data_IF_691353318513
#
_entry.id   IF_691353318513
#
_cell.length_a   1.000
_cell.length_b   1.000
_cell.length_c   1.000
_cell.angle_alpha   90.00
_cell.angle_beta   90.00
_cell.angle_gamma   90.00
#
_symmetry.space_group_name_H-M   'P 1'
#
loop_
_entity.id
_entity.type
_entity.pdbx_description
1 polymer ?
#
# COMPACT_ATOMS: atom_id res chain seq x y z
N UNK A 1 -7.81 -44.28 9.16
CA UNK A 1 -6.29 -44.66 8.97
C UNK A 1 -7.19 -46.24 8.80
N UNK A 2 -6.92 -46.82 7.27
CA UNK A 2 -7.39 -48.00 6.97
C UNK A 2 -6.54 -47.91 6.01
N UNK A 3 -5.70 -49.21 6.04
CA UNK A 3 -4.69 -49.79 4.90
C UNK A 3 -5.27 -50.53 4.57
N UNK A 4 -5.75 -50.79 2.80
CA UNK A 4 -5.73 -51.81 2.17
C UNK A 4 -4.80 -52.43 1.13
N UNK A 5 -3.78 -53.33 1.02
CA UNK A 5 -2.79 -53.42 0.91
C UNK A 5 -3.59 -54.78 -0.19
N UNK A 6 -3.48 -54.50 -1.52
CA UNK A 6 -3.67 -55.86 -2.83
C UNK A 6 -2.86 -55.84 -3.87
N UNK A 7 -2.70 -57.11 -3.62
CA UNK A 7 -1.84 -57.83 -4.93
C UNK A 7 -2.15 -57.49 -6.16
N UNK A 8 -1.38 -57.29 -7.10
CA UNK A 8 -1.44 -58.12 -8.62
C UNK A 8 -2.91 -59.01 -8.64
N UNK A 9 -3.45 -58.20 -9.79
CA UNK A 9 -3.77 -59.04 -11.24
C UNK A 9 -4.08 -58.35 -12.18
N UNK A 10 -3.56 -59.09 -13.36
CA UNK A 10 -3.98 -58.23 -14.45
C UNK A 10 -5.50 -58.58 -14.88
N UNK A 11 -6.29 -57.77 -15.02
CA UNK A 11 -7.39 -57.56 -16.03
C UNK A 11 -7.55 -56.55 -17.16
N UNK A 12 -7.50 -56.55 -18.36
CA UNK A 12 -7.53 -55.70 -19.27
C UNK A 12 -9.05 -55.38 -18.86
N UNK A 13 -9.71 -53.99 -18.95
CA UNK A 13 -10.55 -53.20 -18.63
C UNK A 13 -10.31 -52.50 -20.02
N UNK A 14 -11.10 -52.75 -21.08
CA UNK A 14 -10.80 -51.06 -21.71
C UNK A 14 -12.56 -50.52 -21.57
N UNK A 15 -11.79 -49.51 -20.65
CA UNK A 15 -12.73 -48.67 -20.33
C UNK A 15 -12.94 -47.33 -21.11
N UNK A 16 -14.20 -47.09 -21.99
CA UNK A 16 -13.68 -46.17 -22.92
C UNK A 16 -14.26 -44.81 -22.13
N UNK A 17 -12.96 -44.20 -22.38
CA UNK A 17 -13.02 -42.52 -21.48
C UNK A 17 -13.94 -41.57 -22.54
N UNK A 18 -15.20 -41.57 -21.50
CA UNK A 18 -15.78 -40.96 -20.97
C UNK A 18 -15.23 -39.37 -21.46
N UNK A 19 -15.32 -38.40 -22.23
CA UNK A 19 -14.66 -36.89 -22.16
C UNK A 19 -15.33 -36.66 -20.86
N UNK A 20 -14.66 -36.23 -19.70
CA UNK A 20 -14.84 -35.77 -18.62
C UNK A 20 -14.85 -34.17 -19.13
N UNK A 21 -15.50 -33.58 -19.79
CA UNK A 21 -15.41 -31.81 -20.11
C UNK A 21 -14.92 -31.31 -18.45
N UNK A 22 -13.67 -31.38 -18.07
CA UNK A 22 -13.22 -30.04 -17.63
C UNK A 22 -13.86 -28.85 -17.63
N UNK A 23 -15.13 -28.38 -16.87
CA UNK A 23 -15.69 -27.01 -16.65
C UNK A 23 -14.28 -26.05 -16.89
N UNK A 24 -14.18 -25.60 -18.47
CA UNK A 24 -12.97 -24.82 -18.09
C UNK A 24 -13.46 -23.63 -17.18
N UNK A 25 -12.85 -23.35 -16.32
CA UNK A 25 -12.70 -22.12 -15.81
C UNK A 25 -12.46 -21.15 -16.58
N UNK A 26 -13.20 -20.36 -17.04
CA UNK A 26 -12.79 -19.62 -18.35
C UNK A 26 -12.39 -18.29 -17.43
N UNK A 27 -11.12 -18.62 -16.76
CA UNK A 27 -10.80 -17.41 -15.97
C UNK A 27 -9.67 -17.15 -16.94
N UNK A 28 -9.43 -15.74 -18.05
CA UNK A 28 -8.27 -15.32 -18.62
C UNK A 28 -7.21 -16.25 -17.69
N UNK A 29 -6.01 -16.30 -18.51
CA UNK A 29 -4.77 -17.25 -18.32
C UNK A 29 -4.35 -16.25 -18.30
N UNK A 30 -3.58 -16.13 -17.06
CA UNK A 30 -1.98 -15.69 -16.70
C UNK A 30 -1.16 -15.93 -17.13
N UNK A 31 -0.43 -15.08 -18.41
CA UNK A 31 0.77 -15.76 -18.97
C UNK A 31 1.98 -14.91 -18.04
N UNK A 32 1.94 -13.94 -17.06
CA UNK A 32 2.89 -13.80 -15.76
C UNK A 32 2.41 -13.07 -14.53
N UNK A 33 2.63 -13.82 -13.87
CA UNK A 33 1.97 -12.85 -11.91
C UNK A 33 3.37 -12.40 -11.87
N UNK A 34 3.08 -11.38 -11.12
CA UNK A 34 4.19 -10.30 -10.35
C UNK A 34 4.05 -9.96 -8.99
N UNK A 35 4.50 -9.76 -8.34
CA UNK A 35 4.61 -9.72 -6.84
C UNK A 35 5.37 -7.97 -7.02
N UNK A 36 4.68 -7.06 -5.93
CA UNK A 36 5.09 -5.89 -5.86
C UNK A 36 4.40 -5.62 -4.84
N UNK A 37 5.80 -4.73 -4.07
CA UNK A 37 6.14 -4.61 -2.69
C UNK A 37 5.61 -3.22 -1.83
N UNK A 38 5.69 -2.31 -2.83
CA UNK A 38 4.83 -1.19 -1.98
C UNK A 38 4.58 -0.60 -3.36
N UNK A 39 3.88 0.70 -2.87
CA UNK A 39 2.69 1.70 -3.82
C UNK A 39 3.65 2.06 -4.61
N UNK A 40 3.20 2.31 -5.82
CA UNK A 40 4.06 2.94 -6.89
C UNK A 40 3.58 2.85 -8.58
N UNK A 41 4.14 3.53 -8.91
CA UNK A 41 3.90 3.28 -11.17
C UNK A 41 5.09 1.88 -11.01
N UNK A 42 4.70 0.72 -11.95
CA UNK A 42 5.09 0.18 -11.98
C UNK A 42 5.73 -0.42 -13.71
N UNK A 43 6.32 -0.66 -14.28
CA UNK A 43 6.28 -0.80 -15.31
C UNK A 43 6.98 -2.04 -15.88
N UNK A 44 6.55 -2.78 -17.28
CA UNK A 44 7.17 -4.23 -17.77
C UNK A 44 7.21 -4.42 -18.91
N UNK A 45 8.33 -4.29 -19.53
CA UNK A 45 8.67 -4.16 -20.96
C UNK A 45 8.45 -5.48 -21.67
N UNK A 46 8.32 -5.93 -22.57
CA UNK A 46 8.32 -6.55 -23.76
C UNK A 46 9.52 -7.63 -23.79
N UNK A 47 10.94 -7.46 -23.52
CA UNK A 47 11.95 -7.88 -23.18
C UNK A 47 11.59 -8.54 -21.77
N UNK A 48 11.08 -7.90 -20.97
CA UNK A 48 10.98 -8.56 -19.20
C UNK A 48 9.99 -9.83 -19.65
N UNK A 49 9.15 -9.60 -20.26
CA UNK A 49 8.24 -11.11 -20.51
C UNK A 49 8.96 -12.16 -21.53
N UNK A 50 9.46 -11.51 -22.05
CA UNK A 50 10.13 -12.51 -23.21
C UNK A 50 11.37 -13.69 -22.33
N UNK A 51 11.92 -12.55 -21.72
CA UNK A 51 13.31 -13.26 -20.68
C UNK A 51 12.62 -14.52 -19.66
N UNK A 52 11.28 -14.12 -19.46
CA UNK A 52 10.49 -15.36 -18.65
C UNK A 52 10.04 -16.48 -19.60
N UNK A 53 10.39 -16.52 -20.57
CA UNK A 53 9.89 -17.61 -21.85
C UNK A 53 8.53 -17.20 -22.31
N UNK A 54 8.13 -16.32 -22.21
CA UNK A 54 6.72 -16.15 -22.66
C UNK A 54 6.66 -15.65 -24.13
N UNK A 55 6.47 -16.20 -25.67
CA UNK A 55 6.35 -15.58 -26.64
C UNK A 55 4.69 -14.50 -26.42
N UNK A 56 5.38 -13.57 -26.94
CA UNK A 56 4.21 -12.58 -27.11
C UNK A 56 4.79 -11.73 -28.49
N UNK A 57 4.97 -12.65 -29.91
CA UNK A 57 4.60 -12.25 -30.70
C UNK A 57 3.33 -12.28 -31.50
N UNK A 58 3.23 -11.22 -32.26
CA UNK A 58 1.71 -11.32 -32.88
C UNK A 58 0.70 -11.07 -31.78
N UNK A 59 0.91 -10.61 -30.15
CA UNK A 59 0.16 -10.18 -29.49
C UNK A 59 -0.43 -9.01 -29.63
N UNK A 60 -1.80 -8.61 -30.21
CA UNK A 60 -2.08 -7.49 -30.46
C UNK A 60 -1.93 -6.66 -28.95
N UNK A 61 -1.44 -4.86 -29.08
CA UNK A 61 -1.79 -4.41 -27.78
C UNK A 61 -3.04 -4.27 -26.93
N UNK A 62 -3.61 -4.62 -27.51
CA UNK A 62 -4.81 -4.01 -27.24
C UNK A 62 -6.05 -5.64 -26.65
N UNK A 63 -4.99 -6.42 -26.45
CA UNK A 63 -5.40 -7.83 -25.67
C UNK A 63 -4.71 -7.55 -24.89
N UNK A 64 -3.39 -7.10 -24.41
CA UNK A 64 -2.69 -6.99 -22.92
C UNK A 64 -3.31 -6.40 -21.89
N UNK A 65 -3.79 -6.96 -20.74
CA UNK A 65 -4.13 -6.00 -19.59
C UNK A 65 -3.55 -7.17 -18.19
N UNK A 66 -3.37 -5.92 -17.12
CA UNK A 66 -3.20 -6.35 -15.70
C UNK A 66 -4.46 -6.75 -15.04
N UNK A 67 -4.39 -7.62 -14.14
CA UNK A 67 -5.35 -7.96 -13.11
C UNK A 67 -4.76 -8.15 -11.89
N UNK A 68 -5.17 -7.92 -10.38
CA UNK A 68 -4.94 -7.87 -9.00
C UNK A 68 -6.49 -8.83 -9.12
N UNK A 69 -5.80 -9.83 -7.86
CA UNK A 69 -7.17 -10.47 -7.60
C UNK A 69 -8.27 -11.51 -8.05
N UNK A 70 -8.08 -11.15 -9.82
CA UNK A 70 -9.27 -10.81 -10.77
C UNK A 70 -9.90 -10.10 -11.35
N UNK A 71 -9.11 -8.65 -10.08
CA UNK A 71 -9.76 -7.10 -10.27
C UNK A 71 -8.62 -6.82 -11.88
N UNK A 72 -9.80 -6.29 -12.84
CA UNK A 72 -8.90 -5.56 -14.14
C UNK A 72 -8.22 -4.19 -13.73
N UNK A 73 -7.04 -4.31 -13.80
CA UNK A 73 -6.10 -3.12 -13.53
C UNK A 73 -5.98 -2.15 -14.56
N UNK A 74 -6.23 -0.47 -14.38
CA UNK A 74 -6.20 0.11 -15.91
C UNK A 74 -4.79 0.29 -16.13
N UNK A 75 -4.11 -0.03 -17.35
CA UNK A 75 -2.76 0.13 -17.64
C UNK A 75 -2.57 1.44 -18.97
N UNK A 76 -1.46 1.78 -19.25
CA UNK A 76 -0.77 2.78 -20.27
C UNK A 76 0.05 2.05 -21.19
N UNK A 77 -0.17 1.44 -22.50
CA UNK A 77 0.91 0.68 -23.34
C UNK A 77 1.39 2.09 -23.80
N UNK A 78 2.97 2.08 -24.14
CA UNK A 78 3.96 2.76 -25.06
C UNK A 78 4.13 2.18 -25.93
N UNK A 79 4.52 1.79 -27.06
CA UNK A 79 4.16 1.54 -28.09
C UNK A 79 4.33 2.60 -29.59
N UNK A 80 5.31 2.42 -30.45
CA UNK A 80 5.71 3.06 -31.61
C UNK A 80 4.52 1.93 -32.83
N UNK A 81 3.81 0.88 -32.35
CA UNK A 81 3.28 0.72 -33.46
C UNK A 81 1.76 0.61 -32.85
N UNK A 82 0.63 0.80 -34.19
CA UNK A 82 -0.21 0.94 -33.31
C UNK A 82 -1.00 -0.62 -33.36
N UNK A 83 -0.82 -1.56 -33.43
CA UNK A 83 -1.36 -3.30 -33.75
C UNK A 83 -0.45 -4.11 -32.85
N UNK A 84 0.38 -4.24 -32.91
CA UNK A 84 1.67 -5.18 -31.93
C UNK A 84 2.39 -4.84 -31.06
N UNK A 85 2.36 -5.39 -30.00
CA UNK A 85 3.42 -5.24 -28.53
C UNK A 85 4.84 -5.73 -28.91
N UNK A 86 5.75 -5.12 -29.20
CA UNK A 86 7.19 -5.39 -29.99
C UNK A 86 8.14 -5.03 -29.02
N UNK A 87 9.25 -5.53 -29.24
CA UNK A 87 10.46 -5.26 -28.53
C UNK A 87 10.73 -3.49 -28.69
N UNK A 88 11.11 -2.85 -27.69
CA UNK A 88 10.68 -1.83 -26.70
C UNK A 88 9.38 -1.12 -26.70
N UNK A 89 8.36 -1.86 -26.39
CA UNK A 89 7.07 -1.57 -25.85
C UNK A 89 6.85 -1.99 -24.91
N UNK A 90 6.20 -1.36 -23.51
CA UNK A 90 6.13 -1.34 -22.65
C UNK A 90 4.56 -1.22 -22.30
N UNK A 91 4.44 -1.61 -20.75
CA UNK A 91 2.96 -1.47 -19.93
C UNK A 91 3.50 -0.78 -18.74
N UNK A 92 2.78 0.57 -18.21
CA UNK A 92 2.64 1.05 -17.40
C UNK A 92 1.19 0.93 -16.21
N UNK A 93 1.16 0.99 -15.27
CA UNK A 93 -0.12 0.72 -14.26
C UNK A 93 0.55 1.41 -13.09
N UNK A 94 -0.58 1.42 -12.18
CA UNK A 94 -0.65 2.13 -10.67
C UNK A 94 -0.43 0.74 -9.54
N UNK A 95 0.15 0.20 -9.35
CA UNK A 95 0.27 -0.98 -8.42
C UNK A 95 0.37 -0.73 -6.78
N UNK A 96 -0.34 -1.23 -6.09
CA UNK A 96 -0.80 -0.93 -4.67
C UNK A 96 -0.30 -2.50 -3.99
N UNK A 97 0.42 -2.08 -2.89
CA UNK A 97 0.81 -3.06 -2.03
C UNK A 97 -0.71 -3.42 -0.92
N UNK A 98 -1.67 -4.12 -1.26
CA UNK A 98 -2.77 -4.50 -0.17
C UNK A 98 -2.29 -4.80 1.12
N UNK A 99 -2.91 -4.63 2.10
CA UNK A 99 -2.78 -5.03 3.50
C UNK A 99 -3.14 -6.05 3.96
N UNK A 100 -2.25 -7.52 3.50
CA UNK A 100 -2.66 -8.75 4.22
C UNK A 100 -1.60 -8.99 5.23
N UNK A 101 -2.26 -10.23 6.27
CA UNK A 101 -2.00 -10.02 7.47
C UNK A 101 -1.01 -11.58 7.03
N UNK A 102 -1.26 -12.60 5.68
CA UNK A 102 -0.64 -13.61 5.09
C UNK A 102 0.34 -12.94 4.19
N UNK A 103 0.29 -12.14 3.40
CA UNK A 103 1.14 -11.83 2.18
C UNK A 103 1.98 -10.87 1.83
N UNK A 104 3.38 -10.88 2.02
CA UNK A 104 4.18 -9.76 1.53
C UNK A 104 4.36 -9.34 0.35
N UNK A 105 3.55 -7.95 -0.18
CA UNK A 105 3.22 -7.96 -1.47
C UNK A 105 1.79 -8.30 -1.94
N UNK A 106 1.78 -7.97 -2.93
CA UNK A 106 0.10 -7.89 -4.17
C UNK A 106 0.03 -9.09 -5.39
N UNK A 107 -0.07 -9.57 -5.74
CA UNK A 107 -0.01 -10.19 -6.96
C UNK A 107 -0.59 -9.64 -8.15
N UNK A 108 -0.13 -9.26 -9.09
CA UNK A 108 -0.66 -8.58 -10.71
C UNK A 108 -0.51 -9.97 -11.15
N UNK A 109 -1.16 -10.16 -12.27
CA UNK A 109 -1.18 -10.81 -13.55
C UNK A 109 -1.26 -10.25 -14.82
N UNK A 110 -0.46 -10.68 -15.53
CA UNK A 110 -0.75 -9.94 -17.34
C UNK A 110 -1.55 -11.23 -17.78
N UNK A 111 -2.65 -10.67 -18.34
CA UNK A 111 -2.77 -12.02 -19.12
C UNK A 111 -3.45 -10.83 -20.47
N UNK A 112 -3.58 -12.08 -21.43
CA UNK A 112 -4.21 -12.16 -22.54
C UNK A 112 -5.63 -12.09 -23.34
N UNK A 113 -5.99 -10.99 -22.48
CA UNK A 113 -7.43 -10.40 -22.67
C UNK A 113 -7.37 -8.68 -23.05
N UNK A 114 -8.98 -8.09 -23.23
CA UNK A 114 -9.58 -6.95 -23.06
C UNK A 114 -9.12 -6.37 -22.04
N UNK A 115 -9.03 -5.22 -21.31
CA UNK A 115 -8.87 -4.83 -20.10
C UNK A 115 -9.25 -3.38 -20.24
N UNK A 116 -8.99 -3.04 -18.60
CA UNK A 116 -9.21 -1.15 -18.84
C UNK A 116 -7.59 -0.25 -18.78
N UNK A 117 -7.74 1.06 -19.53
CA UNK A 117 -6.56 1.76 -19.67
C UNK A 117 -6.68 2.81 -19.50
N UNK A 118 -5.44 3.68 -19.01
CA UNK A 118 -5.39 4.75 -18.36
C UNK A 118 -5.85 5.55 -19.66
N UNK A 119 -6.62 6.69 -18.88
CA UNK A 119 -7.11 7.86 -20.03
C UNK A 119 -6.35 8.88 -19.81
N UNK A 120 -5.62 9.62 -21.30
CA UNK A 120 -4.68 10.77 -21.04
C UNK A 120 -5.45 11.70 -20.73
N UNK A 121 -5.21 12.31 -19.81
CA UNK A 121 -6.26 13.54 -19.89
C UNK A 121 -5.21 14.93 -20.25
N UNK A 122 -5.82 15.82 -20.88
CA UNK A 122 -4.72 17.27 -21.94
C UNK A 122 -4.58 18.24 -20.98
N UNK A 123 -5.13 18.54 -19.68
CA UNK A 123 -5.39 19.46 -18.89
C UNK A 123 -3.62 19.50 -18.85
N UNK A 124 -3.49 20.96 -19.10
CA UNK A 124 -1.97 21.68 -19.22
C UNK A 124 -1.49 22.29 -17.61
N UNK A 125 -0.87 22.62 -17.00
CA UNK A 125 -0.30 23.10 -16.18
C UNK A 125 -0.82 24.44 -15.91
N UNK A 126 -1.60 25.18 -14.73
CA UNK A 126 -1.65 26.27 -15.07
C UNK A 126 -1.31 27.48 -14.22
N UNK A 127 -0.17 28.24 -14.59
CA UNK A 127 0.48 29.20 -13.66
C UNK A 127 0.00 30.37 -13.70
N UNK A 128 -1.49 30.37 -13.36
CA UNK A 128 -2.27 31.71 -13.29
C UNK A 128 -2.62 31.84 -11.80
N UNK A 129 -3.26 30.15 -11.97
CA UNK A 129 -3.59 29.63 -10.17
C UNK A 129 -2.59 29.44 -8.80
N UNK A 130 -2.87 29.95 -8.23
CA UNK A 130 -2.29 30.14 -6.53
C UNK A 130 -1.92 28.37 -6.51
N UNK A 131 -0.99 27.18 -6.12
CA UNK A 131 -0.79 25.91 -6.34
C UNK A 131 -1.24 25.88 -4.80
N UNK A 132 -1.56 24.31 -4.88
CA UNK A 132 -2.05 23.59 -3.39
C UNK A 132 -0.75 23.89 -2.58
N UNK A 133 -0.89 24.21 -1.32
CA UNK A 133 0.12 24.24 -0.41
C UNK A 133 0.60 23.40 0.52
N UNK A 134 -0.14 22.65 0.89
CA UNK A 134 0.04 21.23 1.92
C UNK A 134 -0.95 20.14 0.88
N UNK A 135 -0.65 18.98 1.39
CA UNK A 135 -1.89 17.65 1.84
C UNK A 135 -1.38 17.39 2.93
N UNK A 136 -2.24 16.32 3.50
CA UNK A 136 -2.42 15.35 4.86
C UNK A 136 -1.63 14.58 4.32
N UNK A 137 -0.20 14.67 4.70
CA UNK A 137 0.79 12.82 5.16
C UNK A 137 0.04 11.76 6.30
N UNK A 138 0.30 10.63 5.97
CA UNK A 138 0.12 9.94 7.04
C UNK A 138 0.98 8.82 6.75
N UNK A 139 2.12 9.41 7.75
CA UNK A 139 2.79 8.20 8.46
C UNK A 139 2.52 7.04 9.58
N UNK A 140 2.45 6.00 8.99
CA UNK A 140 1.98 4.41 9.46
C UNK A 140 3.09 3.75 9.80
N UNK A 141 2.30 3.11 11.22
CA UNK A 141 3.60 2.12 11.71
C UNK A 141 2.76 1.12 12.25
N UNK A 142 3.04 -0.34 11.57
CA UNK A 142 2.12 -1.74 12.55
C UNK A 142 3.26 -2.54 12.37
N UNK A 143 4.35 -2.75 11.71
CA UNK A 143 4.85 -4.06 11.36
C UNK A 143 4.25 -5.57 11.81
N UNK A 144 3.45 -5.63 12.73
CA UNK A 144 3.09 -6.92 12.89
C UNK A 144 4.03 -8.24 13.31
N UNK A 145 5.23 -7.81 13.56
CA UNK A 145 6.27 -8.16 14.32
C UNK A 145 6.00 -9.50 15.00
N UNK A 146 4.93 -10.04 16.09
CA UNK A 146 4.94 -10.76 16.65
C UNK A 146 3.02 -11.44 16.95
N UNK A 147 3.35 -12.68 16.68
CA UNK A 147 1.81 -13.51 17.08
C UNK A 147 1.56 -13.40 18.72
N UNK A 148 0.67 -13.16 18.58
CA UNK A 148 -0.07 -13.68 20.09
C UNK A 148 -1.35 -13.76 20.06
N UNK A 149 -2.35 -15.43 20.24
CA UNK A 149 -3.34 -15.83 19.90
C UNK A 149 -4.17 -15.29 20.93
N UNK A 150 -3.76 -14.47 21.92
CA UNK A 150 -4.99 -13.87 23.31
C UNK A 150 -4.95 -12.35 22.76
N UNK A 151 -4.74 -11.89 21.52
CA UNK A 151 -5.37 -10.98 21.12
C UNK A 151 -7.20 -10.55 20.83
N UNK A 152 -7.02 -9.39 21.57
CA UNK A 152 -8.91 -9.12 21.86
C UNK A 152 -9.42 -8.57 20.37
N UNK A 153 -8.42 -8.24 19.35
CA UNK A 153 -8.88 -8.09 17.76
C UNK A 153 -8.72 -9.02 16.96
N UNK A 154 -9.14 -9.06 15.58
CA UNK A 154 -8.94 -9.78 14.79
C UNK A 154 -7.77 -10.19 13.82
N UNK A 155 -6.58 -8.63 14.62
CA UNK A 155 -5.55 -9.65 14.05
C UNK A 155 -4.52 -9.74 15.05
N UNK A 156 -4.16 -10.73 15.59
CA UNK A 156 -3.37 -11.73 16.46
C UNK A 156 -2.14 -11.20 16.47
N UNK A 157 -1.35 -10.37 15.37
CA UNK A 157 0.01 -9.67 15.31
C UNK A 157 -0.12 -8.31 16.11
N UNK A 158 1.18 -7.67 16.85
CA UNK A 158 1.21 -6.48 17.02
C UNK A 158 2.67 -6.59 17.11
N UNK A 159 3.23 -5.06 17.38
CA UNK A 159 5.03 -4.44 17.56
C UNK A 159 5.58 -5.30 18.18
N UNK A 160 5.24 -4.24 19.70
CA UNK A 160 6.02 -4.69 20.93
C UNK A 160 5.07 -5.00 21.65
N UNK A 161 5.67 -5.51 22.86
CA UNK A 161 5.44 -6.25 24.33
C UNK A 161 6.12 -5.23 25.42
N UNK A 162 5.48 -4.51 26.14
CA UNK A 162 5.86 -3.88 27.57
C UNK A 162 5.78 -4.98 28.85
N UNK A 163 6.20 -5.34 29.41
CA UNK A 163 5.88 -5.81 30.45
C UNK A 163 6.95 -5.30 31.99
N UNK A 164 6.16 -4.63 32.73
CA UNK A 164 6.18 -4.17 34.09
C UNK A 164 6.16 -5.14 34.73
N UNK A 165 7.18 -5.42 35.58
CA UNK A 165 7.06 -6.16 37.02
C UNK A 165 7.75 -5.62 37.88
N UNK A 166 7.48 -4.83 39.01
CA UNK A 166 7.24 -4.62 40.61
C UNK A 166 8.81 -3.32 40.24
N UNK A 167 8.10 -2.40 38.88
CA UNK A 167 9.09 -1.29 38.64
C UNK A 167 8.82 -0.75 37.30
N UNK A 168 8.45 0.34 37.05
CA UNK A 168 7.84 1.01 35.52
C UNK A 168 9.20 0.64 34.80
N UNK A 169 8.30 0.54 33.27
CA UNK A 169 9.29 0.04 32.17
C UNK A 169 8.74 1.19 31.16
N UNK A 170 9.91 1.50 30.24
CA UNK A 170 9.30 2.00 29.16
C UNK A 170 9.59 1.52 28.05
N UNK A 171 9.05 2.16 26.50
CA UNK A 171 9.27 1.23 25.48
C UNK A 171 9.27 2.91 24.61
N UNK A 172 9.90 3.24 23.73
CA UNK A 172 10.30 4.48 22.53
C UNK A 172 10.32 3.96 21.15
N UNK A 173 9.08 4.78 20.79
CA UNK A 173 8.92 4.64 19.38
C UNK A 173 9.63 5.76 18.75
N UNK A 174 9.81 6.32 17.42
CA UNK A 174 10.95 7.00 16.62
C UNK A 174 10.05 7.37 15.54
N UNK A 175 9.65 8.41 15.34
CA UNK A 175 9.21 8.35 13.85
C UNK A 175 9.60 9.91 13.09
N UNK A 176 9.53 10.18 11.99
CA UNK A 176 10.10 11.77 11.01
C UNK A 176 9.06 12.59 10.80
N UNK A 177 8.83 13.40 10.92
CA UNK A 177 8.28 14.37 10.70
C UNK A 177 9.11 15.54 9.79
N UNK A 178 8.64 15.40 7.87
CA UNK A 178 9.43 16.24 7.23
C UNK A 178 8.37 17.23 6.28
N UNK A 179 8.78 18.40 6.21
CA UNK A 179 8.36 19.28 5.38
C UNK A 179 7.37 19.59 5.96
N UNK A 180 6.99 19.64 6.96
CA UNK A 180 5.62 20.25 7.77
C UNK A 180 5.42 21.83 7.93
N UNK A 181 4.36 21.88 7.12
CA UNK A 181 3.46 23.14 7.08
C UNK A 181 3.10 23.40 7.96
N UNK A 182 3.21 24.75 8.68
CA UNK A 182 2.54 25.42 10.14
C UNK A 182 0.90 25.74 9.63
N UNK A 183 0.33 24.65 9.42
CA UNK A 183 -1.26 24.95 9.46
C UNK A 183 -1.97 24.08 9.52
N UNK A 184 -3.31 24.34 10.71
CA UNK A 184 -3.93 23.51 11.30
C UNK A 184 -3.34 22.48 12.13
N UNK A 185 -3.56 21.72 12.37
CA UNK A 185 -3.23 20.63 13.79
C UNK A 185 -2.37 19.17 12.88
N UNK A 186 -2.24 18.66 13.57
CA UNK A 186 -1.28 16.97 13.78
C UNK A 186 -2.01 16.08 14.22
N UNK A 187 -2.42 15.02 13.82
CA UNK A 187 -2.99 13.99 14.36
C UNK A 187 -2.43 12.89 14.97
N UNK A 188 -1.90 12.32 16.06
CA UNK A 188 -1.05 11.22 16.52
C UNK A 188 -2.32 10.35 17.01
N UNK A 189 -2.41 8.86 16.17
CA UNK A 189 -2.99 7.65 16.88
C UNK A 189 -2.28 6.93 17.44
N UNK A 190 -2.86 6.21 18.53
CA UNK A 190 -2.05 5.10 19.58
C UNK A 190 -2.79 3.99 19.26
N UNK A 191 -2.58 2.63 19.22
CA UNK A 191 -3.38 1.46 19.30
C UNK A 191 -2.36 0.60 19.63
N UNK A 192 -2.94 0.34 21.47
CA UNK A 192 -2.24 -0.90 22.47
C UNK A 192 -3.81 -1.82 22.95
N UNK A 193 -3.12 -2.80 23.37
CA UNK A 193 -4.23 -3.45 24.54
C UNK A 193 -3.60 -4.00 25.15
N UNK A 194 -4.04 -4.76 26.32
CA UNK A 194 -4.22 -4.87 27.58
C UNK A 194 -3.65 -6.93 27.87
N UNK A 195 -2.84 -6.73 28.09
CA UNK A 195 -2.17 -8.05 28.00
C UNK A 195 -2.43 -9.17 29.28
N UNK A 196 -2.89 -8.41 30.31
CA UNK A 196 -3.15 -9.28 31.71
C UNK A 196 -4.94 -8.91 31.86
N UNK A 197 -5.48 -9.44 33.15
CA UNK A 197 -6.71 -9.10 33.09
C UNK A 197 -7.09 -9.60 34.92
N UNK A 198 -6.03 -8.57 35.96
CA UNK A 198 -6.24 -9.05 37.24
C UNK A 198 -7.98 -8.46 38.18
N UNK A 199 -8.13 -8.83 39.45
CA UNK A 199 -8.92 -8.68 39.52
C UNK A 199 -8.72 -6.75 40.12
N UNK A 200 -8.34 -6.33 39.94
CA UNK A 200 -7.94 -4.79 40.07
C UNK A 200 -8.31 -4.44 38.72
N UNK A 201 -9.15 -3.03 39.00
CA UNK A 201 -10.25 -2.63 38.58
C UNK A 201 -10.14 -0.87 38.21
N UNK A 202 -9.45 0.21 37.50
CA UNK A 202 -8.32 -0.52 36.09
C UNK A 202 -7.05 -1.64 36.65
N UNK A 203 -6.37 -2.58 35.95
CA UNK A 203 -5.66 -3.30 36.30
C UNK A 203 -4.40 -2.72 35.32
N UNK A 204 -4.66 -1.50 34.27
CA UNK A 204 -3.48 -0.86 33.36
C UNK A 204 -3.37 0.05 33.58
N UNK A 205 -2.13 0.72 33.90
CA UNK A 205 -2.10 2.30 33.90
C UNK A 205 -0.51 2.63 32.56
N UNK A 206 -0.77 3.85 31.85
CA UNK A 206 -0.07 3.74 30.71
C UNK A 206 0.11 5.31 30.49
N UNK A 207 1.19 6.20 30.44
CA UNK A 207 1.58 6.99 30.32
C UNK A 207 2.23 7.36 29.01
N UNK A 208 1.42 8.10 28.10
CA UNK A 208 2.15 8.34 27.14
C UNK A 208 2.77 9.94 26.96
N UNK A 209 4.05 10.04 26.19
CA UNK A 209 5.12 11.18 26.59
C UNK A 209 5.69 11.60 25.26
N UNK A 210 5.39 12.88 24.18
CA UNK A 210 5.66 13.24 22.90
C UNK A 210 7.13 13.99 23.71
N UNK A 211 7.99 13.74 22.76
CA UNK A 211 9.27 14.60 23.19
C UNK A 211 9.61 15.39 24.66
N UNK A 212 9.28 14.36 25.67
CA UNK A 212 9.41 14.61 27.00
C UNK A 212 8.51 15.38 27.47
N UNK A 213 7.44 15.64 26.91
CA UNK A 213 6.29 16.34 27.39
C UNK A 213 4.70 15.16 27.07
N UNK A 214 4.44 14.88 28.57
CA UNK A 214 3.19 13.99 29.38
C UNK A 214 1.96 14.46 28.04
N UNK A 215 1.58 13.78 26.71
CA UNK A 215 0.37 13.82 26.06
C UNK A 215 -0.78 13.07 26.85
N UNK A 216 -0.67 12.04 27.53
CA UNK A 216 -1.98 10.80 28.11
C UNK A 216 -1.16 10.32 29.56
N UNK A 217 -2.01 10.39 30.56
CA UNK A 217 -2.16 9.63 31.23
C UNK A 217 -3.78 8.76 31.59
N UNK A 218 -3.38 7.34 30.96
CA UNK A 218 -4.43 7.07 31.45
C UNK A 218 -4.72 5.70 31.75
N UNK A 219 -5.60 4.77 32.56
CA UNK A 219 -5.70 3.66 33.03
C UNK A 219 -7.30 3.12 32.61
N UNK A 220 -6.81 1.64 32.05
CA UNK A 220 -8.17 0.58 31.80
C UNK A 220 -7.87 -0.38 31.97
N UNK A 221 -9.12 -1.67 32.00
CA UNK A 221 -9.32 -2.75 32.11
C UNK A 221 -9.10 -3.98 31.77
N UNK A 222 -8.34 -4.84 31.82
CA UNK A 222 -8.26 -6.03 31.20
C UNK A 222 -7.48 -6.26 29.91
N UNK A 223 -8.21 -7.67 28.90
CA UNK A 223 -7.84 -7.85 27.93
C UNK A 223 -8.73 -7.02 26.61
N UNK A 224 -8.32 -5.41 26.37
CA UNK A 224 -9.42 -4.86 26.11
C UNK A 224 -7.98 -4.03 24.75
N UNK A 225 -8.39 -3.78 23.52
CA UNK A 225 -7.98 -2.67 22.49
C UNK A 225 -8.53 -1.19 23.07
N UNK A 226 -7.22 -0.42 22.93
CA UNK A 226 -7.69 0.85 23.09
C UNK A 226 -6.87 1.82 22.01
N UNK A 227 -7.81 2.78 21.49
CA UNK A 227 -7.48 3.51 20.51
C UNK A 227 -7.39 5.09 20.77
N UNK A 228 -6.08 5.65 21.38
CA UNK A 228 -6.51 7.06 21.48
C UNK A 228 -5.55 8.15 20.42
N UNK A 229 -6.73 8.90 20.02
CA UNK A 229 -6.00 9.92 19.11
C UNK A 229 -6.17 11.23 20.10
N UNK A 230 -4.61 11.98 19.35
CA UNK A 230 -3.93 13.45 19.37
C UNK A 230 -3.62 13.95 18.78
N UNK A 231 -4.80 15.47 19.10
CA UNK A 231 -4.96 16.60 17.68
C UNK A 231 -3.72 17.58 19.00
N UNK A 232 -2.83 17.97 17.63
CA UNK A 232 -1.61 18.85 18.18
C UNK A 232 -1.49 19.85 17.41
N UNK A 233 -1.45 21.13 17.85
CA UNK A 233 -1.07 22.45 16.97
C UNK A 233 0.64 22.15 16.10
N UNK A 234 0.60 22.30 14.74
CA UNK A 234 1.77 21.86 13.83
C UNK A 234 3.23 22.50 14.62
N UNK A 235 2.72 24.07 15.59
CA UNK A 235 3.42 24.51 15.83
C UNK A 235 4.43 23.90 17.27
N UNK A 236 3.93 22.84 17.77
CA UNK A 236 4.22 22.02 18.65
C UNK A 236 5.43 21.04 18.31
N UNK A 237 5.81 20.78 16.88
CA UNK A 237 6.45 19.28 16.09
C UNK A 237 7.02 20.85 15.21
N UNK A 238 8.26 19.97 14.97
CA UNK A 238 9.23 20.53 13.81
C UNK A 238 9.65 19.21 12.91
N UNK A 239 10.18 19.69 12.08
CA UNK A 239 10.74 18.61 10.95
C UNK A 239 12.44 18.28 11.91
N UNK A 240 11.88 16.68 11.67
CA UNK A 240 13.11 15.85 11.76
C UNK A 240 12.50 14.23 12.91
N UNK A 241 13.16 13.97 13.58
CA UNK A 241 12.70 12.65 14.84
C UNK A 241 12.32 13.00 15.64
N UNK A 242 10.81 12.75 16.11
CA UNK A 242 9.86 12.74 17.21
C UNK A 242 10.15 11.65 17.95
N UNK A 243 10.26 10.85 19.51
CA UNK A 243 10.37 10.34 20.49
C UNK A 243 8.67 9.97 20.99
N UNK A 244 7.85 8.96 20.50
CA UNK A 244 6.74 8.75 21.50
C UNK A 244 7.52 7.74 22.33
N UNK A 245 7.37 7.96 23.55
CA UNK A 245 7.15 7.12 24.91
C UNK A 245 6.15 6.54 25.46
N UNK A 246 6.36 5.03 25.69
CA UNK A 246 5.48 4.67 26.49
C UNK A 246 5.87 4.05 27.89
N UNK A 247 4.81 4.68 29.15
CA UNK A 247 5.63 3.92 29.89
C UNK A 247 4.11 3.31 31.16
N UNK A 248 4.86 2.16 31.45
CA UNK A 248 4.26 1.15 32.51
C UNK A 248 4.44 1.12 33.72
N UNK A 249 3.91 1.66 34.31
CA UNK A 249 4.37 2.47 36.15
C UNK A 249 4.51 1.11 36.33
N UNK A 250 3.59 0.10 36.94
CA UNK A 250 3.45 -1.22 37.37
C UNK A 250 2.81 -0.90 38.71
N UNK A 251 2.25 0.67 39.23
CA UNK A 251 1.44 1.02 40.59
C UNK A 251 -0.23 0.87 40.43
N UNK A 252 -0.82 -0.30 39.64
CA UNK A 252 -1.98 -0.59 40.16
C UNK A 252 -2.51 -1.83 40.83
N UNK A 253 -0.99 -1.97 41.90
CA UNK A 253 -1.23 -2.92 42.61
C UNK A 253 -1.86 -4.97 42.41
N UNK A 254 -0.83 -4.37 41.10
CA UNK A 254 -1.11 -5.87 39.93
C UNK A 254 0.25 -6.43 40.18
N UNK A 255 0.25 -7.92 39.90
CA UNK A 255 1.68 -8.54 40.46
C UNK A 255 2.60 -8.31 38.87
N UNK A 256 2.14 -7.77 37.57
CA UNK A 256 2.65 -7.42 36.37
C UNK A 256 1.42 -6.64 35.51
N UNK A 257 2.19 -5.58 34.68
CA UNK A 257 1.51 -5.18 33.49
C UNK A 257 1.91 -5.64 32.38
N UNK A 258 1.06 -5.68 31.50
CA UNK A 258 1.69 -6.10 30.51
C UNK A 258 0.55 -5.48 29.25
N UNK A 259 1.16 -5.02 28.16
CA UNK A 259 0.81 -3.64 27.33
C UNK A 259 1.34 -4.17 25.94
N UNK A 260 0.66 -4.58 24.87
CA UNK A 260 1.23 -4.68 23.81
C UNK A 260 0.65 -3.71 22.57
N UNK A 261 1.41 -2.97 22.24
CA UNK A 261 1.90 -2.21 21.26
C UNK A 261 1.33 -2.48 19.89
N UNK A 262 0.40 -1.86 19.36
CA UNK A 262 -0.25 -2.55 18.06
C UNK A 262 0.74 -1.94 16.42
N UNK A 263 -0.27 -0.82 16.69
CA UNK A 263 0.19 0.56 15.70
C UNK A 263 0.17 2.13 16.14
N UNK A 264 0.98 3.04 15.01
CA UNK A 264 0.32 4.21 15.22
C UNK A 264 0.43 4.77 14.49
N UNK A 265 -0.13 6.04 14.01
CA UNK A 265 -0.13 6.61 12.97
C UNK A 265 -0.04 8.04 13.35
N UNK A 266 0.28 8.96 12.40
CA UNK A 266 0.59 10.54 12.56
C UNK A 266 0.10 10.87 11.08
N UNK A 267 -0.87 11.95 11.22
CA UNK A 267 -1.36 12.74 9.88
C UNK A 267 -0.79 14.00 10.48
N UNK A 268 0.05 14.42 9.20
CA UNK A 268 0.16 15.96 9.34
C UNK A 268 0.04 16.56 7.98
N UNK A 269 -0.17 18.09 7.76
CA UNK A 269 0.28 19.05 6.81
C UNK A 269 1.25 19.17 6.09
N UNK A 270 1.90 18.68 5.30
CA UNK A 270 3.12 18.15 4.54
C UNK A 270 3.15 18.88 3.48
N UNK A 271 4.20 19.64 3.01
CA UNK A 271 4.19 20.59 1.42
C UNK A 271 4.95 19.17 0.59
N UNK A 272 4.63 19.88 -0.63
CA UNK A 272 4.84 19.17 -1.96
C UNK A 272 6.44 19.12 -2.49
N UNK A 273 6.93 17.97 -1.44
CA UNK A 273 8.51 18.00 -1.84
C UNK A 273 8.84 16.34 -2.96
N UNK A 274 8.89 16.40 -3.53
CA UNK A 274 9.42 14.90 -4.14
C UNK A 274 10.80 14.67 -3.20
N UNK A 275 10.29 13.00 -2.73
CA UNK A 275 11.64 12.19 -2.39
C UNK A 275 11.79 10.94 -3.09
N UNK A 276 13.41 11.18 -3.43
CA UNK A 276 13.54 10.10 -4.43
C UNK A 276 13.20 10.72 -6.11
N UNK A 277 12.88 11.75 -6.28
CA UNK A 277 12.00 11.67 -7.14
C UNK A 277 10.53 11.25 -7.62
N UNK A 278 9.88 11.14 -6.09
CA UNK A 278 8.64 10.50 -6.25
C UNK A 278 7.86 11.12 -5.27
N UNK A 279 6.26 10.97 -5.45
CA UNK A 279 5.58 11.46 -4.41
C UNK A 279 4.32 10.81 -4.53
N UNK A 280 3.88 10.71 -3.05
CA UNK A 280 2.60 9.87 -3.48
C UNK A 280 1.32 10.41 -2.11
N UNK A 281 0.44 11.00 -2.93
CA UNK A 281 -0.91 11.82 -2.02
C UNK A 281 -1.95 11.07 -2.23
N UNK A 282 -2.69 11.90 -1.69
CA UNK A 282 -4.57 11.75 -1.37
C UNK A 282 -4.38 13.23 -1.80
N UNK A 283 -5.40 13.62 -2.80
CA UNK A 283 -6.18 14.47 -2.93
C UNK A 283 -7.81 14.95 -2.27
N UNK A 284 -7.97 13.86 -0.98
CA UNK A 284 -9.10 14.08 -0.11
C UNK A 284 -8.58 14.67 1.25
N UNK A 285 -9.63 15.65 0.98
CA UNK A 285 -9.39 16.45 2.46
C UNK A 285 -11.11 15.72 2.89
N UNK A 286 -10.81 14.69 4.04
CA UNK A 286 -12.11 14.21 4.14
C UNK A 286 -12.69 15.37 5.19
N UNK A 287 -13.61 15.93 4.43
CA UNK A 287 -14.34 17.53 5.46
C UNK A 287 -15.15 16.45 6.12
N UNK A 288 -14.37 17.03 7.99
CA UNK A 288 -15.09 17.25 8.83
C UNK A 288 -16.00 18.29 9.26
N UNK A 289 -17.16 18.20 8.21
CA UNK A 289 -17.67 19.82 8.54
C UNK A 289 -18.77 19.65 7.54
N UNK A 290 -20.27 19.58 7.70
CA UNK A 290 -21.16 19.76 6.99
C UNK A 290 -21.44 21.58 6.51
N UNK A 291 -20.48 21.96 5.84
CA UNK A 291 -20.11 23.30 6.19
C UNK A 291 -20.36 23.92 4.93
N UNK A 292 -20.16 23.50 3.69
CA UNK A 292 -19.76 23.90 2.50
C UNK A 292 -20.11 23.28 1.27
N UNK A 293 -21.44 22.46 1.73
CA UNK A 293 -21.88 21.74 0.25
C UNK A 293 -23.37 22.54 -0.44
N UNK A 294 -22.90 24.24 0.24
CA UNK A 294 -24.07 25.34 -0.30
C UNK A 294 -23.80 25.81 -1.71
N UNK A 295 -22.50 26.37 -2.30
CA UNK A 295 -21.81 26.72 -3.72
C UNK A 295 -21.23 25.84 -4.26
N UNK A 296 -21.53 24.55 -4.51
CA UNK A 296 -21.44 23.82 -5.63
C UNK A 296 -22.23 23.79 -6.55
N UNK A 297 -22.74 25.06 -7.06
CA UNK A 297 -23.17 25.68 -8.19
C UNK A 297 -21.89 25.18 -9.61
N UNK A 298 -22.55 24.13 -9.85
CA UNK A 298 -21.17 23.28 -11.10
C UNK A 298 -20.88 24.38 -12.70
N UNK A 299 -20.29 25.37 -12.06
CA UNK A 299 -20.07 25.97 -13.24
C UNK A 299 -18.64 26.78 -12.72
N UNK A 300 -18.07 26.34 -11.80
CA UNK A 300 -16.47 26.74 -11.86
C UNK A 300 -16.04 25.34 -12.03
N UNK A 301 -15.37 25.49 -13.62
CA UNK A 301 -14.11 24.41 -13.98
C UNK A 301 -13.00 24.71 -12.76
N UNK A 302 -12.97 24.20 -11.84
CA UNK A 302 -11.81 24.97 -10.57
C UNK A 302 -11.01 23.69 -10.96
N UNK A 303 -9.59 24.09 -11.58
CA UNK A 303 -8.83 23.31 -11.77
C UNK A 303 -7.73 23.10 -9.89
N UNK A 304 -7.33 22.17 -9.95
CA UNK A 304 -6.38 22.52 -8.59
C UNK A 304 -4.63 22.70 -9.32
N UNK A 305 -4.00 23.56 -8.88
CA UNK A 305 -2.46 23.70 -9.46
C UNK A 305 -1.55 22.93 -8.23
N UNK A 306 0.03 22.26 -8.48
CA UNK A 306 0.60 21.65 -7.34
C UNK A 306 2.25 21.84 -8.23
N UNK A 307 2.74 22.89 -7.23
CA UNK A 307 4.10 22.48 -7.72
C UNK A 307 4.98 22.10 -6.44
N UNK A 308 5.57 20.98 -6.99
CA UNK A 308 6.13 19.73 -5.97
C UNK A 308 7.79 20.39 -6.43
N UNK A 309 8.55 20.33 -5.28
CA UNK A 309 9.47 20.90 -5.27
C UNK A 309 11.13 19.50 -4.98
N UNK A 310 12.35 19.90 -5.60
CA UNK A 310 13.09 18.42 -5.45
C UNK A 310 12.97 17.94 -6.37
N UNK A 311 12.24 18.87 -7.75
CA UNK A 311 12.19 17.64 -9.13
C UNK A 311 13.73 18.03 -9.84
N UNK A 312 13.88 17.32 -11.22
CA UNK A 312 14.83 17.00 -11.66
C UNK A 312 14.64 17.44 -13.15
N UNK A 313 15.18 16.75 -14.45
CA UNK A 313 15.28 17.53 -15.64
C UNK A 313 15.14 15.75 -16.51
N UNK A 314 14.10 14.99 -15.86
CA UNK A 314 13.52 13.32 -16.00
C UNK A 314 11.93 14.17 -16.25
N UNK A 315 11.57 12.87 -17.49
CA UNK A 315 10.32 13.04 -17.90
C UNK A 315 9.36 12.54 -16.27
N UNK A 316 8.56 13.08 -15.67
CA UNK A 316 7.39 12.78 -14.56
C UNK A 316 6.14 12.01 -15.58
N UNK A 317 5.98 11.22 -14.87
CA UNK A 317 4.01 10.22 -15.14
C UNK A 317 3.39 10.61 -13.50
N UNK A 318 2.42 11.21 -14.13
CA UNK A 318 1.46 11.60 -13.40
C UNK A 318 0.34 10.78 -13.04
N UNK A 319 0.26 9.89 -12.43
CA UNK A 319 -1.10 9.28 -12.77
C UNK A 319 -2.13 9.33 -11.81
N UNK A 320 -3.52 9.57 -11.61
CA UNK A 320 -4.63 9.78 -10.24
C UNK A 320 -5.40 8.36 -10.74
N UNK A 321 -5.37 8.06 -9.81
CA UNK A 321 -6.51 6.77 -9.27
C UNK A 321 -7.61 7.00 -8.66
N UNK A 322 -8.80 7.18 -9.18
CA UNK A 322 -9.84 7.75 -8.45
C UNK A 322 -10.76 6.79 -8.00
N UNK A 323 -11.50 7.03 -6.90
CA UNK A 323 -12.48 6.29 -5.74
C UNK A 323 -12.99 5.39 -6.78
N UNK A 324 -13.89 5.73 -8.15
CA UNK A 324 -14.08 4.43 -8.81
C UNK A 324 -13.19 3.20 -9.37
N UNK A 325 -12.01 3.48 -9.18
CA UNK A 325 -11.02 2.88 -10.08
C UNK A 325 -10.15 2.59 -11.32
N UNK A 326 -11.04 4.10 -12.01
CA UNK A 326 -10.36 4.61 -12.96
C UNK A 326 -9.15 5.28 -12.84
N UNK A 327 -8.12 5.14 -14.00
CA UNK A 327 -7.11 5.79 -13.49
C UNK A 327 -7.01 7.03 -14.61
N UNK A 328 -6.23 8.04 -14.72
CA UNK A 328 -6.22 9.11 -15.46
C UNK A 328 -4.52 9.80 -15.33
N UNK A 329 -4.02 9.84 -16.74
CA UNK A 329 -2.30 10.23 -16.58
C UNK A 329 -2.42 12.01 -16.95
N UNK A 330 -1.82 12.34 -15.97
CA UNK A 330 -1.81 14.23 -16.47
C UNK A 330 -0.49 14.81 -16.92
N UNK A 331 -0.32 15.92 -18.05
CA UNK A 331 0.39 16.40 -18.30
C UNK A 331 1.17 17.07 -17.21
N UNK A 332 2.72 17.68 -17.42
CA UNK A 332 3.38 17.91 -15.85
C UNK A 332 4.49 18.84 -16.94
N UNK A 333 5.61 19.51 -16.13
CA UNK A 333 5.98 20.24 -16.83
C UNK A 333 7.29 20.72 -15.73
N UNK A 334 8.51 20.59 -15.68
CA UNK A 334 9.34 21.12 -14.59
C UNK A 334 10.29 22.45 -15.25
N UNK A 335 10.48 23.25 -14.29
CA UNK A 335 10.63 24.43 -14.48
C UNK A 335 12.27 24.50 -15.22
N UNK A 336 12.33 25.84 -15.71
CA UNK A 336 13.20 25.75 -17.47
C UNK A 336 14.90 25.94 -16.25
N UNK A 337 14.29 25.85 -15.06
CA UNK A 337 16.41 26.71 -14.65
C UNK A 337 16.81 24.95 -13.83
N UNK A 338 16.07 23.82 -13.87
CA UNK A 338 16.58 22.31 -13.28
C UNK A 338 17.83 21.95 -13.91
N UNK A 339 18.15 22.72 -14.90
CA UNK A 339 19.76 21.98 -15.56
C UNK A 339 21.17 23.09 -14.46
N UNK A 340 20.68 24.21 -13.67
CA UNK A 340 21.56 24.71 -13.19
C UNK A 340 21.92 24.24 -11.77
N UNK A 341 23.10 24.04 -11.50
CA UNK A 341 24.00 23.50 -10.11
C UNK A 341 23.18 24.32 -8.62
N UNK A 342 21.97 24.68 -8.94
CA UNK A 342 21.05 25.22 -7.61
C UNK A 342 19.60 23.97 -7.48
N UNK A 343 19.89 23.35 -7.86
CA UNK A 343 18.87 21.88 -8.11
C UNK A 343 17.28 22.31 -6.95
N UNK A 344 17.86 23.01 -5.70
CA UNK A 344 16.72 23.61 -4.88
C UNK A 344 15.54 24.05 -4.98
N UNK A 345 15.08 24.78 -6.59
CA UNK A 345 14.46 25.28 -6.79
C UNK A 345 13.86 25.45 -8.56
N UNK A 346 13.85 23.80 -8.72
CA UNK A 346 13.48 22.75 -9.80
C UNK A 346 12.03 22.71 -9.35
N UNK A 347 10.70 23.43 -10.11
CA UNK A 347 9.61 22.80 -9.59
C UNK A 347 9.30 21.53 -10.52
N UNK A 348 8.44 20.43 -10.34
CA UNK A 348 7.43 19.87 -11.06
C UNK A 348 6.23 20.65 -11.08
N UNK A 349 5.12 20.82 -11.93
CA UNK A 349 4.00 21.77 -12.33
C UNK A 349 2.95 20.73 -12.95
N UNK A 350 2.17 20.47 -12.01
CA UNK A 350 0.67 19.52 -12.72
C UNK A 350 -0.80 20.45 -12.49
N UNK A 351 -1.54 20.73 -13.31
CA UNK A 351 -3.10 21.04 -12.60
C UNK A 351 -3.98 19.66 -12.86
N UNK A 352 -4.78 19.37 -11.69
CA UNK A 352 -5.87 18.53 -11.87
C UNK A 352 -6.89 19.30 -11.98
N UNK A 353 -8.02 18.13 -12.68
CA UNK A 353 -9.83 18.46 -12.25
C UNK A 353 -10.18 18.25 -10.98
N UNK A 354 -11.08 19.72 -10.86
CA UNK A 354 -11.38 19.53 -9.18
C UNK A 354 -12.42 18.21 -8.73
N UNK A 355 -12.42 17.54 -9.89
CA UNK A 355 -13.19 16.43 -9.88
C UNK A 355 -12.28 15.23 -9.47
N UNK A 356 -11.08 15.27 -9.71
CA UNK A 356 -10.04 14.43 -9.88
C UNK A 356 -9.10 13.76 -8.18
N UNK A 357 -10.72 13.29 -7.39
CA UNK A 357 -10.51 12.60 -5.76
C UNK A 357 -10.29 11.41 -5.88
N UNK A 358 -9.04 10.90 -5.35
CA UNK A 358 -8.35 9.96 -5.30
C UNK A 358 -6.90 10.37 -5.32
N UNK A 359 -5.88 9.03 -5.25
CA UNK A 359 -4.59 8.88 -4.96
C UNK A 359 -3.92 9.61 -5.90
N UNK A 360 -2.54 9.87 -5.81
CA UNK A 360 -1.89 10.49 -6.91
C UNK A 360 -0.73 9.99 -6.72
N UNK A 361 0.30 9.69 -7.78
CA UNK A 361 1.35 9.01 -8.25
C UNK A 361 1.77 9.89 -9.01
N UNK A 362 3.16 10.77 -8.66
CA UNK A 362 3.94 11.26 -8.89
C UNK A 362 5.28 10.25 -9.36
N UNK A 363 5.95 9.89 -10.21
CA UNK A 363 7.21 9.53 -10.38
C UNK A 363 8.10 10.31 -11.26
N UNK A 364 9.66 9.92 -11.32
CA UNK A 364 10.48 10.53 -12.32
C UNK A 364 10.40 9.14 -13.56
N UNK A 365 11.13 9.32 -14.36
CA UNK A 365 11.24 8.01 -15.30
C UNK A 365 12.42 7.46 -14.40
N UNK A 366 13.24 7.28 -14.19
CA UNK A 366 14.63 6.24 -13.43
C UNK A 366 13.80 5.69 -12.10
N UNK A 367 13.19 6.60 -11.72
CA UNK A 367 12.19 5.89 -10.35
C UNK A 367 11.10 4.87 -10.51
N UNK A 368 10.65 4.50 -11.84
CA UNK A 368 9.75 3.78 -12.15
C UNK A 368 10.09 2.54 -11.65
N UNK A 369 9.43 1.77 -10.98
CA UNK A 369 9.34 0.34 -10.50
C UNK A 369 9.25 -0.93 -11.43
N UNK A 370 10.15 -1.79 -11.12
CA UNK A 370 9.96 -3.15 -12.04
C UNK A 370 9.41 -4.13 -11.02
N UNK A 371 8.14 -4.66 -11.09
CA UNK A 371 7.68 -5.86 -10.39
C UNK A 371 8.78 -7.10 -10.37
N UNK A 372 8.34 -7.84 -9.73
CA UNK A 372 9.72 -8.78 -8.91
C UNK A 372 7.91 -10.36 -9.85
N UNK A 373 9.14 -10.54 -10.97
CA UNK A 373 8.50 -11.30 -11.89
C UNK A 373 8.61 -12.90 -10.91
N UNK A 374 7.35 -13.34 -10.95
CA UNK A 374 7.18 -15.08 -10.29
C UNK A 374 6.96 -15.86 -11.51
N UNK A 375 8.05 -16.57 -11.54
CA UNK A 375 8.50 -17.73 -12.21
C UNK A 375 7.60 -18.89 -12.14
N UNK A 376 6.36 -19.07 -12.65
CA UNK A 376 5.42 -20.77 -12.20
C UNK A 376 6.13 -21.60 -12.30
N UNK A 377 5.85 -22.12 -10.67
CA UNK A 377 7.04 -23.21 -10.05
C UNK A 377 6.10 -24.58 -11.16
N UNK A 378 7.00 -24.97 -12.20
CA UNK A 378 6.49 -26.22 -12.81
C UNK A 378 6.23 -27.42 -11.77
N UNK A 379 4.96 -27.89 -11.72
CA UNK A 379 4.52 -29.09 -11.36
C UNK A 379 5.35 -30.44 -11.70
N UNK A 380 7.02 -30.22 -12.39
CA UNK A 380 7.66 -31.07 -13.21
C UNK A 380 8.48 -30.66 -12.08
N UNK A 381 8.72 -29.63 -11.11
CA UNK A 381 9.41 -29.09 -10.41
C UNK A 381 9.38 -29.74 -8.56
N UNK A 382 8.34 -30.45 -8.47
CA UNK A 382 7.43 -31.49 -7.49
C UNK A 382 8.29 -32.79 -8.26
N UNK A 383 9.45 -33.17 -7.05
CA UNK A 383 9.97 -34.45 -7.03
C UNK A 383 8.78 -35.76 -7.45
N UNK A 384 8.87 -36.28 -8.63
CA UNK A 384 8.42 -37.69 -8.99
C UNK A 384 9.03 -38.41 -7.98
N UNK A 385 10.35 -38.30 -7.27
CA UNK A 385 10.75 -39.23 -6.78
C UNK A 385 10.41 -39.60 -5.07
N UNK A 386 9.49 -40.25 -4.92
CA UNK A 386 8.69 -40.62 -2.99
C UNK A 386 8.96 -40.46 -2.23
N UNK A 387 9.76 -39.00 -2.19
CA UNK A 387 9.40 -37.96 -0.72
C UNK A 387 8.10 -36.81 -1.40
N UNK A 388 6.98 -37.20 -0.47
CA UNK A 388 5.61 -36.62 -0.33
C UNK A 388 6.41 -34.74 -0.01
N UNK A 389 5.62 -34.38 -1.60
CA UNK A 389 5.86 -32.92 -1.26
C UNK A 389 4.67 -32.37 -0.66
N UNK A 390 4.02 -31.72 0.27
CA UNK A 390 3.11 -31.33 0.96
C UNK A 390 2.74 -29.93 0.41
N UNK A 391 0.86 -29.82 -0.38
CA UNK A 391 0.74 -28.38 0.07
C UNK A 391 -0.39 -28.26 1.04
N UNK A 392 0.42 -27.44 2.13
CA UNK A 392 -0.19 -27.00 3.16
C UNK A 392 -1.16 -25.68 3.09
N UNK A 393 -2.65 -25.59 2.67
CA UNK A 393 -3.14 -24.89 2.86
C UNK A 393 -3.48 -24.40 3.88
N UNK A 394 -3.59 -23.35 4.86
CA UNK A 394 -4.24 -22.78 6.28
C UNK A 394 -5.11 -21.62 5.59
N UNK A 395 -6.40 -22.06 5.77
CA UNK A 395 -7.67 -21.17 5.65
C UNK A 395 -8.38 -21.34 6.95
N UNK A 396 -9.14 -19.98 7.49
CA UNK A 396 -9.78 -20.44 8.40
C UNK A 396 -11.16 -21.14 8.13
N UNK A 397 -11.41 -21.05 7.03
CA UNK A 397 -12.50 -22.43 7.02
C UNK A 397 -12.39 -23.67 6.86
N UNK A 398 -11.13 -23.82 6.57
CA UNK A 398 -10.77 -25.46 6.44
C UNK A 398 -9.91 -26.15 8.10
N UNK A 399 -10.65 -24.96 8.91
CA UNK A 399 -10.87 -25.36 10.72
C UNK A 399 -11.96 -25.43 11.00
N UNK A 400 -12.29 -26.59 10.90
CA UNK A 400 -14.13 -26.95 11.47
C UNK A 400 -14.28 -27.15 13.08
#
# INVERSE_FOLDING_TARGET
MKILNLRNSFLAILVLLNNVSFAAIDTPQSILNMNIKENGVYRVTYDDVVAQGINLSGISKSKLSIINNGIPVPIKIFSNNQTTFEPGDFIEFVGKNGNSLYQEGSIYSLIISQGLRINDNRTLPNDTQLPELYYMHREYYGDNKTYNFGSPTEDPWYDKRILAIGSEVNESIYFNIDNLVNIGEVELSVNIWGGTDYPQTPDHHVIYTLNGTVIDDFRFDGLVNVSNQYLMETSSLFDGVHELKITVPNDTNTTADVIYINSWQVNYPRAFVLKNSKLHYDTLVKSIGAGDLIFSNGFEESTKTYYLSNANNETYRVYVVMENGTVESYQSETSANCLELNSQDCLLKFTLENNSNGEVFVTSESEIMTPEYLIPVMLTDIKQDRNIDYLIISHPDFIG
#
